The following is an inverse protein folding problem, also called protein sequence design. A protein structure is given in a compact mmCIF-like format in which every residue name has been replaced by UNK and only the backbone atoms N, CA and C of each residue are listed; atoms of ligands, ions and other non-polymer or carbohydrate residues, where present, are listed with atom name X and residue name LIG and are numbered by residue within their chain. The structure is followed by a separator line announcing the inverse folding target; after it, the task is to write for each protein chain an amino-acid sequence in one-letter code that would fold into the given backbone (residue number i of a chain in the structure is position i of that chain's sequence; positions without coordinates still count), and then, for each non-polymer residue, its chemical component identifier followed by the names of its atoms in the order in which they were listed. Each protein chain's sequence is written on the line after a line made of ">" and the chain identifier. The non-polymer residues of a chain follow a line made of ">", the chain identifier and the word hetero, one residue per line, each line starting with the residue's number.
data_IF_444091473965
#
_entry.id   IF_444091473965
#
_cell.length_a   1.000
_cell.length_b   1.000
_cell.length_c   1.000
_cell.angle_alpha   90.00
_cell.angle_beta   90.00
_cell.angle_gamma   90.00
#
_symmetry.space_group_name_H-M   'P 1'
#
loop_
_entity.id
_entity.type
_entity.pdbx_description
1 polymer ?
#
# COMPACT_ATOMS: atom_id res chain seq x y z
N UNK A 1 -6.61 34.31 -30.91
CA UNK A 1 -7.53 33.09 -29.62
C UNK A 1 -6.92 31.95 -29.01
N UNK A 2 -5.77 31.79 -28.92
CA UNK A 2 -5.07 30.72 -28.18
C UNK A 2 -5.45 30.45 -26.83
N UNK A 3 -6.30 29.05 -26.39
CA UNK A 3 -6.47 28.98 -25.26
C UNK A 3 -5.29 27.84 -24.79
N UNK A 4 -4.85 28.64 -23.59
CA UNK A 4 -3.67 28.08 -23.07
C UNK A 4 -4.85 27.31 -21.27
N UNK A 5 -5.27 25.83 -21.96
CA UNK A 5 -6.01 25.15 -20.75
C UNK A 5 -4.70 24.80 -19.94
N UNK A 6 -4.21 25.62 -18.41
CA UNK A 6 -3.23 25.29 -17.33
C UNK A 6 -4.49 23.95 -16.50
N UNK A 7 -4.17 23.15 -16.80
CA UNK A 7 -4.80 22.40 -15.87
C UNK A 7 -3.88 22.60 -14.44
N UNK A 8 -4.41 22.96 -13.84
CA UNK A 8 -4.31 23.31 -12.44
C UNK A 8 -4.11 21.66 -11.29
N UNK A 9 -2.89 20.92 -11.22
CA UNK A 9 -2.78 20.18 -10.19
C UNK A 9 -2.87 20.31 -9.35
N UNK A 10 -4.50 19.69 -8.67
CA UNK A 10 -4.51 19.98 -7.23
C UNK A 10 -3.89 18.76 -6.76
N UNK A 11 -2.68 19.26 -6.12
CA UNK A 11 -1.86 18.53 -4.76
C UNK A 11 -2.86 18.23 -4.36
N UNK A 12 -3.41 17.12 -3.90
CA UNK A 12 -4.06 16.26 -2.80
C UNK A 12 -3.30 16.53 -1.57
N UNK A 13 -4.18 16.96 -0.78
CA UNK A 13 -3.27 17.27 0.45
C UNK A 13 -3.02 16.03 0.99
N UNK A 14 -1.57 15.73 1.67
CA UNK A 14 -1.02 14.45 2.25
C UNK A 14 -1.54 14.51 3.69
N UNK A 15 -2.41 14.02 3.97
CA UNK A 15 -3.36 13.80 4.94
C UNK A 15 -1.74 13.35 6.41
N UNK A 16 -1.37 13.67 6.84
CA UNK A 16 -0.67 13.50 7.62
C UNK A 16 -1.04 12.80 8.90
N UNK A 17 -1.37 11.53 9.07
CA UNK A 17 -1.94 10.34 9.79
C UNK A 17 -0.37 10.33 10.88
N UNK A 18 -0.36 11.10 11.98
CA UNK A 18 0.71 10.58 12.61
C UNK A 18 0.58 9.01 13.69
N UNK A 19 1.22 8.30 13.80
CA UNK A 19 1.24 6.95 14.20
C UNK A 19 0.34 6.59 15.51
N UNK A 20 -1.11 6.48 15.10
CA UNK A 20 -1.34 5.18 17.05
C UNK A 20 -0.84 3.99 16.89
N UNK A 21 -0.23 4.31 18.20
CA UNK A 21 0.08 2.03 18.42
C UNK A 21 0.06 1.88 17.56
N UNK A 22 1.51 1.02 17.57
CA UNK A 22 1.68 -0.09 15.98
C UNK A 22 0.60 -1.57 16.65
N UNK A 23 -0.90 -1.33 15.74
CA UNK A 23 -1.83 -2.97 15.37
C UNK A 23 -0.77 -4.02 14.84
N UNK A 24 -0.60 -4.62 15.59
CA UNK A 24 0.37 -5.77 15.24
C UNK A 24 -0.45 -6.59 14.21
N UNK A 25 0.54 -6.60 13.18
CA UNK A 25 0.26 -7.18 11.80
C UNK A 25 -0.55 -8.32 12.24
N UNK A 26 -1.78 -8.58 12.18
CA UNK A 26 -2.81 -10.27 12.19
C UNK A 26 -2.43 -10.45 11.16
N UNK A 27 -1.03 -12.13 11.18
CA UNK A 27 -1.51 -12.27 9.40
C UNK A 27 -3.15 -13.37 9.41
N UNK A 28 -3.47 -13.05 8.16
CA UNK A 28 -4.74 -13.77 7.50
C UNK A 28 -5.75 -12.74 7.56
N UNK A 29 -5.69 -11.48 8.09
CA UNK A 29 -6.88 -10.75 8.56
C UNK A 29 -7.06 -10.00 6.85
N UNK A 30 -5.95 -10.18 6.26
CA UNK A 30 -6.69 -10.17 4.58
C UNK A 30 -7.31 -10.51 3.66
N UNK A 31 -8.12 -11.60 4.72
CA UNK A 31 -9.22 -12.42 3.91
C UNK A 31 -10.45 -11.52 4.25
N UNK A 32 -10.45 -10.13 5.10
CA UNK A 32 -11.54 -9.46 5.23
C UNK A 32 -12.04 -8.64 4.12
N UNK A 33 -11.00 -8.02 3.36
CA UNK A 33 -10.88 -7.07 2.20
C UNK A 33 -10.65 -7.79 0.84
N UNK A 34 -10.19 -8.72 1.13
CA UNK A 34 -10.06 -9.68 -0.22
C UNK A 34 -11.22 -11.06 -0.16
N UNK A 35 -11.61 -11.97 -1.10
CA UNK A 35 -12.19 -13.19 -1.06
C UNK A 35 -11.64 -13.92 -0.49
N UNK A 36 -11.46 -14.70 0.52
CA UNK A 36 -11.08 -16.07 1.38
C UNK A 36 -10.18 -16.96 -0.41
N UNK A 37 -10.72 -17.11 -1.03
CA UNK A 37 -10.38 -18.31 -2.18
C UNK A 37 -9.16 -17.38 -3.08
N UNK A 38 -9.55 -15.79 -3.75
CA UNK A 38 -8.33 -15.09 -4.36
C UNK A 38 -7.12 -14.52 -3.21
N UNK A 39 -7.63 -14.41 -1.41
CA UNK A 39 -6.64 -14.32 -0.10
C UNK A 39 -5.57 -15.66 -0.43
N UNK A 40 -6.07 -16.72 -0.84
CA UNK A 40 -5.23 -18.08 -0.90
C UNK A 40 -4.49 -18.08 -1.77
N UNK A 41 -4.77 -17.64 -2.80
CA UNK A 41 -4.00 -18.04 -4.21
C UNK A 41 -3.40 -16.57 -4.33
N UNK A 42 -3.29 -15.57 -3.21
CA UNK A 42 -2.32 -14.69 -3.52
C UNK A 42 -0.70 -14.65 -3.31
N UNK A 43 0.19 -14.32 -3.76
CA UNK A 43 1.35 -14.02 -3.24
C UNK A 43 1.77 -13.84 -1.54
N UNK A 44 2.82 -14.63 -1.07
CA UNK A 44 3.21 -14.17 0.12
C UNK A 44 3.62 -12.97 0.38
N UNK A 45 3.81 -11.91 -0.53
CA UNK A 45 4.26 -10.18 -0.16
C UNK A 45 2.78 -9.46 -0.47
N UNK A 46 1.86 -10.22 -1.37
CA UNK A 46 0.52 -9.78 -1.52
C UNK A 46 -0.36 -9.92 -0.32
N UNK A 47 -0.08 -10.69 0.04
CA UNK A 47 -1.01 -11.30 1.36
C UNK A 47 -0.73 -10.50 2.67
N UNK A 48 0.96 -10.34 2.64
CA UNK A 48 1.15 -9.23 3.84
C UNK A 48 0.59 -8.11 3.88
N UNK A 49 0.48 -7.75 2.50
CA UNK A 49 0.36 -6.10 2.06
C UNK A 49 -1.23 -5.84 2.57
N UNK A 50 -1.71 -7.12 2.35
CA UNK A 50 -3.56 -6.79 2.48
C UNK A 50 -3.83 -7.05 4.14
N UNK A 51 -3.08 -7.70 4.93
CA UNK A 51 -3.24 -8.22 6.25
C UNK A 51 -2.54 -6.62 6.53
N UNK A 52 -1.44 -5.72 6.24
CA UNK A 52 -1.12 -4.07 6.66
C UNK A 52 -2.35 -3.94 6.25
N UNK A 53 -2.95 -3.87 5.24
CA UNK A 53 -4.16 -3.09 4.71
C UNK A 53 -5.15 -3.17 6.18
N UNK A 54 -5.77 -3.95 6.46
CA UNK A 54 -6.63 -4.46 7.16
C UNK A 54 -6.55 -4.16 8.27
N UNK A 55 -4.95 -3.98 8.78
CA UNK A 55 -4.65 -3.18 10.27
C UNK A 55 -4.22 -2.08 10.63
N UNK A 56 -4.06 -1.43 10.16
CA UNK A 56 -2.98 -0.36 9.96
C UNK A 56 -3.62 0.72 8.80
N UNK A 57 -4.29 0.51 8.02
CA UNK A 57 -5.21 1.16 7.15
C UNK A 57 -4.00 1.18 5.82
N UNK A 58 -4.96 1.93 4.84
CA UNK A 58 -4.25 2.27 3.14
C UNK A 58 -2.94 2.68 3.40
N UNK A 59 -3.05 4.00 3.49
CA UNK A 59 -1.45 4.54 3.54
C UNK A 59 -0.13 3.88 4.29
N UNK A 60 -0.70 3.01 5.05
CA UNK A 60 0.44 2.16 5.69
C UNK A 60 0.75 0.77 5.06
N UNK A 61 -0.25 0.38 4.28
CA UNK A 61 -0.22 -0.91 3.43
C UNK A 61 0.95 -0.53 2.16
N UNK A 62 0.86 1.08 1.59
CA UNK A 62 1.57 2.00 0.68
C UNK A 62 2.83 2.05 0.68
N UNK A 63 2.95 2.34 2.21
CA UNK A 63 4.09 2.76 2.35
C UNK A 63 5.00 1.33 2.98
N UNK A 64 4.26 -0.05 3.16
CA UNK A 64 4.85 -1.26 3.14
C UNK A 64 5.14 -1.71 1.66
N UNK A 65 3.95 -1.67 0.68
CA UNK A 65 4.65 -2.02 -0.63
C UNK A 65 6.04 -1.17 -0.95
N UNK A 66 6.06 0.65 -0.78
CA UNK A 66 7.63 1.03 -0.95
C UNK A 66 8.65 0.79 -0.31
N UNK A 67 8.59 -0.59 0.66
CA UNK A 67 9.77 -1.38 1.68
C UNK A 67 9.94 -2.11 0.83
N UNK A 68 11.41 -2.63 0.77
CA UNK A 68 12.00 -3.83 0.47
C UNK A 68 11.98 -5.09 1.37
N UNK A 69 11.22 -6.09 1.41
CA UNK A 69 10.58 -6.79 1.76
C UNK A 69 11.33 -7.78 2.92
N UNK A 70 13.06 -7.82 2.39
CA UNK A 70 14.36 -8.17 2.71
C UNK A 70 15.26 -7.40 3.46
N UNK A 71 15.12 -5.98 2.94
CA UNK A 71 15.78 -5.13 3.12
C UNK A 71 15.26 -3.95 4.30
N UNK A 72 14.20 -3.78 4.13
CA UNK A 72 13.20 -2.72 4.80
C UNK A 72 13.58 -1.39 3.65
N UNK A 73 14.39 -1.45 3.09
CA UNK A 73 15.15 0.18 2.26
C UNK A 73 13.74 0.30 1.28
N UNK A 74 13.70 1.43 1.30
CA UNK A 74 12.98 2.23 -0.12
C UNK A 74 12.90 1.47 -1.44
N UNK A 75 12.16 1.60 -1.85
CA UNK A 75 12.04 1.06 -3.56
C UNK A 75 11.43 2.03 -4.22
N UNK A 76 11.95 2.03 -5.50
CA UNK A 76 11.11 2.80 -6.35
C UNK A 76 10.13 1.88 -7.27
N UNK A 77 9.12 2.53 -7.97
CA UNK A 77 7.88 2.47 -8.21
C UNK A 77 8.49 0.90 -9.58
N UNK A 78 9.53 0.67 -9.86
CA UNK A 78 9.57 -0.41 -10.68
C UNK A 78 10.17 -1.57 -10.29
N UNK A 79 10.27 -1.53 -9.41
CA UNK A 79 10.86 -2.45 -7.81
C UNK A 79 9.66 -2.81 -7.10
N UNK A 80 8.70 -1.86 -6.66
CA UNK A 80 7.44 -1.90 -5.92
C UNK A 80 6.73 -3.02 -6.93
N UNK A 81 6.67 -2.91 -8.63
CA UNK A 81 5.79 -3.51 -9.53
C UNK A 81 6.44 -4.70 -9.79
N UNK A 82 7.82 -4.92 -9.72
CA UNK A 82 8.22 -6.63 -9.42
C UNK A 82 7.73 -7.42 -8.50
N UNK A 83 7.67 -6.46 -7.39
CA UNK A 83 7.10 -7.46 -6.11
C UNK A 83 5.61 -7.76 -5.94
N UNK A 84 5.13 -7.14 -6.22
CA UNK A 84 3.64 -6.48 -6.14
C UNK A 84 2.80 -6.38 -6.57
N UNK A 85 2.97 -6.23 -8.16
CA UNK A 85 2.24 -6.38 -9.64
C UNK A 85 1.95 -7.09 -10.63
#
# INVERSE_FOLDING_TARGET
>A
MCYLFMSSNKETPKETIKPKDDPQVVPGSGEKIVNKQIYSLMDNNNKKAADVMVSKGVDAAVEHMFKHPETGEKMDYATMRYFYG
#
